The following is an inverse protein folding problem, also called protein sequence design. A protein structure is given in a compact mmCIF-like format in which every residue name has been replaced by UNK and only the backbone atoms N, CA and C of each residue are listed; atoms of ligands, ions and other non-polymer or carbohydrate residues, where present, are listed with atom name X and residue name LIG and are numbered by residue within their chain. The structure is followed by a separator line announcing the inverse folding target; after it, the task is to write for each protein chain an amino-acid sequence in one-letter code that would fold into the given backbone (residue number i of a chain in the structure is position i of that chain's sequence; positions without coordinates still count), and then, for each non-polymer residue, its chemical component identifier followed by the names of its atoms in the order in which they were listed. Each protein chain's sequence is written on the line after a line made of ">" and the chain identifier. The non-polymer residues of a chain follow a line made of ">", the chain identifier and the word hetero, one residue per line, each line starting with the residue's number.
data_IF_057070874299
#
_entry.id   IF_057070874299
#
_cell.length_a   1.000
_cell.length_b   1.000
_cell.length_c   1.000
_cell.angle_alpha   90.00
_cell.angle_beta   90.00
_cell.angle_gamma   90.00
#
_symmetry.space_group_name_H-M   'P 1'
#
loop_
_entity.id
_entity.type
_entity.pdbx_description
1 polymer ?
#
# COMPACT_ATOMS: atom_id res chain seq x y z
N UNK A 1 13.17 -3.34 -6.06
CA UNK A 1 12.11 -2.51 -4.94
C UNK A 1 11.52 -1.30 -5.77
N UNK A 2 12.33 -0.36 -5.66
CA UNK A 2 11.48 1.02 -6.36
C UNK A 2 10.80 0.77 -7.65
N UNK A 3 10.70 0.14 -8.51
CA UNK A 3 10.18 -0.05 -9.54
C UNK A 3 8.67 -0.81 -9.52
N UNK A 4 9.02 -1.90 -8.64
CA UNK A 4 7.57 -2.34 -7.67
C UNK A 4 7.25 -1.32 -7.00
N UNK A 5 7.54 -0.77 -5.91
CA UNK A 5 7.03 0.68 -5.27
C UNK A 5 6.31 1.37 -6.22
N UNK A 6 6.84 2.03 -7.41
CA UNK A 6 6.28 2.78 -8.09
C UNK A 6 4.59 1.78 -9.29
N UNK A 7 4.98 0.80 -9.03
CA UNK A 7 3.51 -0.18 -9.82
C UNK A 7 2.55 0.28 -8.47
N UNK A 8 3.04 -0.85 -7.53
CA UNK A 8 1.97 -0.46 -6.47
C UNK A 8 1.66 0.78 -5.98
N UNK A 9 2.23 2.27 -6.47
CA UNK A 9 1.69 3.58 -5.89
C UNK A 9 0.25 3.41 -6.87
N UNK A 10 0.28 3.24 -8.65
CA UNK A 10 -0.66 3.27 -9.45
C UNK A 10 -1.74 2.45 -9.21
N UNK A 11 -1.39 0.87 -8.52
CA UNK A 11 -2.43 0.18 -8.39
C UNK A 11 -3.01 1.01 -7.22
N UNK A 12 -2.90 1.55 -6.52
CA UNK A 12 -3.11 1.65 -4.95
C UNK A 12 -4.09 3.32 -5.10
N UNK A 13 -3.63 3.81 -5.95
CA UNK A 13 -4.44 5.55 -6.29
C UNK A 13 -5.61 4.80 -7.59
N UNK A 14 -5.50 3.77 -8.38
CA UNK A 14 -6.44 2.97 -8.93
C UNK A 14 -7.93 2.48 -8.11
N UNK A 15 -7.09 2.10 -7.37
CA UNK A 15 -7.99 1.18 -6.76
C UNK A 15 -9.00 1.83 -5.66
N UNK A 16 -7.94 3.17 -4.94
CA UNK A 16 -9.02 4.06 -4.53
C UNK A 16 -9.88 5.23 -5.08
N UNK A 17 -9.93 5.05 -5.91
CA UNK A 17 -10.45 5.78 -6.71
C UNK A 17 -11.99 5.21 -7.30
N UNK A 18 -11.48 3.89 -7.93
CA UNK A 18 -12.38 2.96 -8.39
C UNK A 18 -13.16 1.87 -7.57
N UNK A 19 -12.69 1.66 -6.55
CA UNK A 19 -13.53 0.68 -5.82
C UNK A 19 -13.37 1.04 -4.06
N UNK A 20 -12.99 2.24 -3.60
CA UNK A 20 -13.35 2.87 -2.69
C UNK A 20 -14.13 4.31 -2.37
N UNK A 21 -15.29 4.63 -1.58
CA UNK A 21 -16.28 5.51 -1.80
C UNK A 21 -15.41 6.55 -0.85
N UNK A 22 -15.65 7.90 -1.07
CA UNK A 22 -14.63 9.20 -0.24
C UNK A 22 -14.89 8.53 1.28
N UNK A 23 -16.01 8.06 1.55
CA UNK A 23 -16.50 7.83 3.32
C UNK A 23 -15.59 6.60 3.83
N UNK A 24 -14.69 6.09 3.10
CA UNK A 24 -13.69 5.48 3.52
C UNK A 24 -12.95 5.51 3.99
N UNK A 25 -12.59 5.02 5.74
CA UNK A 25 -11.66 5.80 6.56
C UNK A 25 -10.11 5.07 6.02
N UNK A 26 -9.73 6.14 6.44
CA UNK A 26 -8.22 6.31 5.40
C UNK A 26 -7.24 5.52 6.07
N UNK A 27 -7.68 4.77 7.37
CA UNK A 27 -6.84 4.00 7.76
C UNK A 27 -6.90 2.42 7.40
N UNK A 28 -8.14 2.25 6.99
CA UNK A 28 -8.53 1.14 6.19
C UNK A 28 -7.95 1.53 4.79
N UNK A 29 -8.43 2.42 3.71
CA UNK A 29 -7.54 2.48 3.05
C UNK A 29 -6.01 2.07 2.99
N UNK A 30 -5.18 2.41 3.94
CA UNK A 30 -3.66 2.29 4.32
C UNK A 30 -3.94 0.86 4.65
N UNK A 31 -4.48 -0.02 5.15
CA UNK A 31 -4.46 -1.51 5.84
C UNK A 31 -4.73 -2.23 4.70
N UNK A 32 -5.93 -1.83 3.81
CA UNK A 32 -5.98 -2.42 2.37
C UNK A 32 -4.70 -2.36 1.40
N UNK A 33 -3.60 -1.37 1.36
CA UNK A 33 -2.69 -0.63 0.73
C UNK A 33 -1.72 -1.88 1.14
N UNK A 34 -1.37 -1.67 2.24
CA UNK A 34 -0.01 -2.54 2.78
C UNK A 34 -0.62 -4.15 2.67
N UNK A 35 -1.50 -4.65 3.19
CA UNK A 35 -1.69 -6.17 2.28
C UNK A 35 -1.24 -6.21 0.92
N UNK A 36 -1.91 -5.25 0.11
CA UNK A 36 -1.24 -5.06 -1.23
C UNK A 36 0.00 -5.39 -1.36
N UNK A 37 0.98 -4.50 -1.09
CA UNK A 37 2.11 -4.64 -0.92
C UNK A 37 2.81 -5.55 -0.64
N UNK A 38 2.76 -5.64 0.89
CA UNK A 38 3.01 -7.70 1.53
C UNK A 38 2.40 -8.23 0.49
N UNK A 39 1.66 -8.32 -0.51
CA UNK A 39 1.40 -9.56 -0.98
C UNK A 39 2.31 -9.44 -2.38
N UNK A 40 2.42 -8.71 -2.84
CA UNK A 40 3.19 -8.36 -3.99
C UNK A 40 4.56 -8.40 -3.67
N UNK A 41 5.02 -8.08 -2.63
CA UNK A 41 6.30 -8.17 -2.05
C UNK A 41 6.85 -9.61 -2.22
N UNK A 42 5.73 -10.18 -1.21
CA UNK A 42 5.70 -11.69 -1.03
C UNK A 42 6.19 -12.86 -2.53
N UNK A 43 4.72 -12.46 -3.29
CA UNK A 43 4.53 -13.17 -4.87
C UNK A 43 6.27 -12.87 -5.29
N UNK A 44 6.59 -11.72 -5.41
CA UNK A 44 7.65 -10.89 -6.26
C UNK A 44 8.98 -11.43 -5.91
N UNK A 45 9.06 -11.99 -4.31
CA UNK A 45 9.75 -12.11 -3.30
C UNK A 45 10.39 -14.14 -3.87
N UNK A 46 9.21 -14.65 -3.64
CA UNK A 46 9.04 -16.02 -4.04
C UNK A 46 9.63 -15.83 -5.63
N UNK A 47 9.46 -15.42 -6.28
CA UNK A 47 9.81 -15.64 -7.62
C UNK A 47 11.36 -15.24 -7.99
N UNK A 48 11.66 -13.96 -7.81
CA UNK A 48 12.80 -13.47 -7.98
C UNK A 48 13.89 -14.05 -6.86
N UNK A 49 13.77 -14.40 -5.58
CA UNK A 49 14.61 -15.19 -4.61
C UNK A 49 14.43 -16.55 -4.70
N UNK A 50 13.48 -17.09 -4.48
CA UNK A 50 13.20 -18.65 -4.48
C UNK A 50 13.16 -19.32 -5.89
N UNK A 51 12.18 -18.59 -6.78
CA UNK A 51 12.43 -19.65 -7.88
C UNK A 51 13.64 -18.77 -9.29
N UNK A 52 13.99 -18.12 -9.00
CA UNK A 52 15.49 -17.46 -10.18
C UNK A 52 16.51 -16.87 -8.91
N UNK A 53 16.39 -17.82 -7.86
CA UNK A 53 17.94 -17.39 -6.77
C UNK A 53 18.69 -15.85 -6.88
N UNK A 54 17.86 -14.89 -7.31
CA UNK A 54 18.41 -13.83 -7.92
C UNK A 54 18.74 -12.85 -6.32
N UNK A 55 18.35 -13.26 -5.05
CA UNK A 55 18.62 -12.58 -4.00
C UNK A 55 18.75 -10.98 -4.18
N UNK A 56 16.93 -10.26 -4.38
CA UNK A 56 17.37 -8.48 -4.40
C UNK A 56 16.89 -8.45 -3.09
N UNK A 57 16.67 -9.27 -2.31
CA UNK A 57 16.56 -8.52 -0.73
C UNK A 57 15.96 -9.62 0.20
N UNK A 58 17.13 -9.47 1.26
CA UNK A 58 16.51 -10.77 2.53
C UNK A 58 16.09 -9.85 3.63
N UNK A 59 15.05 -10.49 3.93
CA UNK A 59 14.27 -10.14 5.58
C UNK A 59 14.73 -11.02 6.84
N UNK A 60 15.51 -12.42 5.84
CA UNK A 60 15.99 -13.45 7.14
C UNK A 60 16.68 -13.13 8.75
N UNK A 61 17.38 -11.75 8.94
CA UNK A 61 17.33 -11.15 9.79
C UNK A 61 16.68 -10.03 10.82
N UNK A 62 15.54 -10.13 10.11
CA UNK A 62 14.44 -9.51 10.38
C UNK A 62 13.19 -10.30 11.68
N UNK A 63 12.89 -9.74 12.92
CA UNK A 63 12.03 -10.68 13.82
C UNK A 63 10.47 -10.45 12.99
N UNK A 64 9.72 -11.67 13.37
CA UNK A 64 8.70 -11.99 12.53
C UNK A 64 8.55 -12.08 11.15
N UNK A 65 9.60 -12.63 10.32
CA UNK A 65 9.96 -12.43 8.97
C UNK A 65 9.25 -14.00 8.12
N UNK A 66 8.72 -13.64 7.01
CA UNK A 66 8.19 -14.62 6.15
C UNK A 66 9.23 -15.54 5.48
N UNK A 67 10.00 -16.26 5.49
CA UNK A 67 11.10 -16.98 4.00
C UNK A 67 11.94 -16.03 4.02
N UNK A 68 12.31 -15.07 4.73
CA UNK A 68 13.27 -14.15 4.34
C UNK A 68 12.29 -13.07 3.04
N UNK A 69 11.52 -13.47 2.70
CA UNK A 69 10.74 -12.52 1.56
C UNK A 69 9.68 -11.14 1.99
N UNK A 70 9.59 -11.33 3.23
CA UNK A 70 8.37 -9.89 4.00
C UNK A 70 8.77 -10.45 5.50
N UNK A 71 8.10 -9.30 6.26
CA UNK A 71 8.09 -9.12 7.44
C UNK A 71 7.15 -8.11 7.95
N UNK A 72 6.46 -8.79 9.30
CA UNK A 72 5.36 -7.82 9.91
C UNK A 72 5.89 -6.49 9.81
N UNK A 73 6.87 -5.47 10.61
CA UNK A 73 7.50 -4.86 11.06
C UNK A 73 7.29 -3.57 9.54
N UNK A 74 7.56 -4.33 8.74
CA UNK A 74 7.76 -3.84 7.56
C UNK A 74 6.14 -4.10 6.61
N UNK A 75 5.40 -4.87 7.02
CA UNK A 75 3.82 -4.56 6.56
C UNK A 75 3.17 -3.74 7.86
N UNK A 76 3.60 -3.31 8.54
CA UNK A 76 3.31 -2.16 9.40
C UNK A 76 3.85 -0.48 8.73
N UNK A 77 4.92 -0.83 8.47
CA UNK A 77 5.41 0.41 7.79
C UNK A 77 4.65 0.69 6.66
N UNK A 78 4.32 -0.53 5.58
CA UNK A 78 3.43 -0.08 4.42
C UNK A 78 2.06 0.79 4.93
N UNK A 79 1.45 0.47 6.14
CA UNK A 79 0.10 1.43 6.13
C UNK A 79 -0.03 2.67 5.83
N UNK A 80 1.63 3.49 6.86
CA UNK A 80 1.71 4.73 6.94
C UNK A 80 2.24 4.98 5.10
N UNK A 81 3.30 4.09 4.11
CA UNK A 81 3.63 4.60 3.12
C UNK A 81 2.16 4.40 2.24
N UNK A 82 0.93 3.66 2.74
CA UNK A 82 0.00 3.26 1.63
C UNK A 82 -0.84 4.60 1.60
N UNK A 83 -0.92 4.89 2.83
CA UNK A 83 -1.97 6.39 3.35
C UNK A 83 -1.11 7.81 2.87
N UNK A 84 -0.06 7.97 2.47
CA UNK A 84 0.74 8.61 1.75
C UNK A 84 0.58 8.56 0.72
N UNK A 85 0.85 7.41 0.16
CA UNK A 85 0.32 7.16 -1.22
C UNK A 85 -0.95 7.73 -1.60
N UNK A 86 -1.73 7.43 -1.24
CA UNK A 86 -2.98 7.98 -1.18
C UNK A 86 -3.25 9.20 -1.43
N UNK A 87 -2.87 9.89 -0.72
CA UNK A 87 -2.66 11.39 -0.33
C UNK A 87 -2.65 11.99 -1.31
N UNK A 88 -0.61 11.73 -1.57
CA UNK A 88 -0.03 12.27 -2.90
C UNK A 88 -0.83 12.09 -4.51
N UNK A 89 -1.21 10.92 -4.41
CA UNK A 89 -2.31 10.44 -5.50
C UNK A 89 -3.30 11.45 -5.68
N UNK A 90 -4.24 11.78 -5.07
CA UNK A 90 -5.47 12.93 -4.61
C UNK A 90 -5.07 13.77 -5.13
N UNK A 91 -3.96 14.28 -4.30
CA UNK A 91 -3.26 15.87 -4.32
C UNK A 91 -2.80 16.01 -6.11
N UNK A 92 -2.09 15.19 -6.29
CA UNK A 92 -1.76 14.80 -7.79
C UNK A 92 -2.71 14.84 -9.00
N UNK A 93 -3.51 14.57 -8.71
CA UNK A 93 -4.96 14.70 -9.73
C UNK A 93 -5.98 15.98 -9.34
N UNK A 94 -5.75 16.36 -8.25
CA UNK A 94 -6.24 18.00 -8.09
C UNK A 94 -5.39 18.82 -8.78
N UNK A 95 -4.27 18.64 -8.51
CA UNK A 95 -3.17 19.55 -9.32
C UNK A 95 -3.19 19.48 -10.61
N UNK A 96 -3.16 18.17 -11.64
CA UNK A 96 -2.84 18.04 -12.89
C UNK A 96 -4.24 17.65 -13.22
N UNK A 97 -5.35 17.37 -13.04
CA UNK A 97 -6.73 17.08 -14.14
C UNK A 97 -7.79 17.94 -13.32
N UNK A 98 -7.14 18.51 -11.95
CA UNK A 98 -8.67 19.82 -11.98
C UNK A 98 -9.41 19.13 -11.46
N UNK A 99 -9.50 17.68 -10.73
CA UNK A 99 -10.72 17.13 -10.26
C UNK A 99 -11.51 17.57 -8.49
N UNK A 100 -11.90 17.71 -7.93
CA UNK A 100 -12.70 17.47 -6.75
C UNK A 100 -11.50 17.64 -5.94
N UNK A 101 -11.63 18.58 -4.73
CA UNK A 101 -10.67 18.50 -3.78
C UNK A 101 -10.70 17.46 -2.74
N UNK A 102 -9.44 17.19 -2.21
CA UNK A 102 -9.59 15.76 -1.73
C UNK A 102 -10.14 15.94 -0.37
N UNK A 103 -11.22 15.06 0.31
CA UNK A 103 -11.44 14.62 1.60
C UNK A 103 -11.51 13.51 1.76
N UNK A 104 -10.78 13.79 3.30
CA UNK A 104 -10.35 12.51 3.99
C UNK A 104 -11.35 12.52 5.01
N UNK A 105 -11.97 11.09 5.43
CA UNK A 105 -12.88 10.27 6.92
C UNK A 105 -11.16 9.89 7.60
N UNK A 106 -11.26 10.48 8.63
CA UNK A 106 -9.64 9.58 9.23
C UNK A 106 -10.94 7.87 10.19
N UNK A 107 -11.91 8.77 11.34
CA UNK A 107 -12.74 7.85 11.61
C UNK A 107 -14.38 7.66 10.99
N UNK A 108 -14.67 6.69 10.46
CA UNK A 108 -16.16 6.47 10.32
C UNK A 108 -16.88 6.84 11.73
N UNK A 109 -17.73 7.75 12.43
CA UNK A 109 -18.28 8.14 13.30
C UNK A 109 -19.30 6.97 13.25
N UNK A 110 -19.47 5.87 13.77
CA UNK A 110 -20.39 5.26 13.80
C UNK A 110 -21.87 5.92 14.18
N UNK A 111 -22.67 5.86 13.16
CA UNK A 111 -24.33 6.34 13.44
C UNK A 111 -24.32 6.07 14.95
N UNK A 112 -24.56 6.32 15.70
CA UNK A 112 -25.21 6.45 17.32
C UNK A 112 -27.01 5.07 16.77
N UNK A 113 -27.24 4.37 16.57
CA UNK A 113 -28.29 4.14 17.18
C UNK A 113 -29.00 4.74 18.12
#
# INVERSE_FOLDING_TARGET
>A
MFVLGGFLFLILGELNEGLLEWDTPLILQGIIGSAIVTGAELATGMILNVWLGLGVWDYSGMPLNYKGQICLPFSILWIFVSIAAVVLDDWLRYWLFGEERPHYTLFRRGKSR
#
